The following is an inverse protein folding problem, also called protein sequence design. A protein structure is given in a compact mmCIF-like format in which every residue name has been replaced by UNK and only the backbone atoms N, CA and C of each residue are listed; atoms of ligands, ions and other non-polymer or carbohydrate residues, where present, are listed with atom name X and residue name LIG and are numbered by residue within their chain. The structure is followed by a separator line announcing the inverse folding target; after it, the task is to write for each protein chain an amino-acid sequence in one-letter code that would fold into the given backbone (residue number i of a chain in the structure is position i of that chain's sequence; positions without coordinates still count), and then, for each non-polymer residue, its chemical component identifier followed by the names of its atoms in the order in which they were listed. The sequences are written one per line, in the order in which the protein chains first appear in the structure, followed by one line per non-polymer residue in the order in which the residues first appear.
data_IF_934455470078
#
_entry.id   IF_934455470078
#
_cell.length_a   1.000
_cell.length_b   1.000
_cell.length_c   1.000
_cell.angle_alpha   90.00
_cell.angle_beta   90.00
_cell.angle_gamma   90.00
#
_symmetry.space_group_name_H-M   'P 1'
#
loop_
_entity.id
_entity.type
_entity.pdbx_description
1 polymer ?
#
# COMPACT_ATOMS: atom_id res chain seq x y z
N UNK A 1 -23.09 -5.05 1.19
CA UNK A 1 -22.58 -3.58 0.67
C UNK A 1 -22.33 -4.08 -0.42
N UNK A 2 -23.03 -3.76 -1.90
CA UNK A 2 -23.12 -4.18 -2.90
C UNK A 2 -20.83 -4.59 -3.35
N UNK A 3 -20.63 -5.56 -4.21
CA UNK A 3 -19.26 -6.24 -4.76
C UNK A 3 -18.93 -5.02 -6.01
N UNK A 4 -17.50 -4.25 -5.36
CA UNK A 4 -17.23 -3.40 -6.36
C UNK A 4 -15.93 -4.17 -7.12
N UNK A 5 -15.73 -5.30 -7.83
CA UNK A 5 -14.71 -5.79 -8.11
C UNK A 5 -15.43 -5.85 -9.60
N UNK A 6 -14.51 -5.14 -10.70
CA UNK A 6 -14.55 -4.92 -11.93
C UNK A 6 -15.04 -3.48 -12.08
N UNK A 7 -15.48 -2.86 -10.64
CA UNK A 7 -15.98 -1.33 -11.02
C UNK A 7 -15.32 -0.12 -10.66
N UNK A 8 -15.47 0.41 -11.84
CA UNK A 8 -14.34 1.34 -11.36
C UNK A 8 -15.50 2.47 -10.64
N UNK A 9 -14.97 3.50 -9.75
CA UNK A 9 -15.76 3.46 -8.91
C UNK A 9 -14.54 5.20 -8.19
N UNK A 10 -15.46 6.06 -7.74
CA UNK A 10 -14.64 7.16 -6.85
C UNK A 10 -15.17 7.14 -5.29
N UNK A 11 -15.53 6.14 -5.13
CA UNK A 11 -15.64 5.58 -3.33
C UNK A 11 -15.56 4.78 -3.38
N UNK A 12 -14.21 3.67 -3.47
CA UNK A 12 -13.72 2.47 -2.94
C UNK A 12 -14.25 2.17 -1.59
N UNK A 13 -14.84 1.12 -1.52
CA UNK A 13 -15.42 0.47 0.18
C UNK A 13 -14.04 0.13 0.82
N UNK A 14 -14.17 0.20 2.37
CA UNK A 14 -12.91 0.13 3.36
C UNK A 14 -12.06 -1.50 2.71
N UNK A 15 -13.36 -2.48 2.52
CA UNK A 15 -13.23 -3.54 2.37
C UNK A 15 -12.82 -4.11 1.59
N UNK A 16 -12.61 -3.14 -0.05
CA UNK A 16 -11.72 -3.31 -1.27
C UNK A 16 -10.15 -3.05 -1.18
N UNK A 17 -10.39 -1.73 -0.26
CA UNK A 17 -9.11 -1.11 -0.39
C UNK A 17 -7.78 -1.96 0.79
N UNK A 18 -8.47 -2.86 2.13
CA UNK A 18 -7.74 -3.44 2.32
C UNK A 18 -7.71 -4.84 1.76
N UNK A 19 -8.41 -5.58 0.56
CA UNK A 19 -8.07 -6.30 -0.34
C UNK A 19 -6.70 -5.94 -1.13
N UNK A 20 -6.81 -5.09 -1.85
CA UNK A 20 -5.60 -4.72 -2.52
C UNK A 20 -3.92 -4.31 -1.27
N UNK A 21 -4.42 -4.27 -0.43
CA UNK A 21 -3.11 -3.70 0.52
C UNK A 21 -2.97 -5.24 1.25
N UNK A 22 -3.64 -6.67 1.16
CA UNK A 22 -3.71 -7.95 1.62
C UNK A 22 -2.53 -8.41 0.91
N UNK A 23 -1.45 -8.72 1.93
CA UNK A 23 -0.08 -9.52 1.72
C UNK A 23 1.01 -8.49 1.25
N UNK A 24 1.17 -7.13 1.66
CA UNK A 24 1.67 -5.91 1.77
C UNK A 24 2.15 -6.39 3.51
N UNK A 25 3.59 -6.31 3.54
CA UNK A 25 3.87 -6.50 5.00
C UNK A 25 4.81 -5.22 5.25
N UNK A 26 4.34 -3.86 5.91
CA UNK A 26 5.44 -3.21 6.54
C UNK A 26 6.19 -3.51 7.88
N UNK A 27 7.48 -3.82 7.80
CA UNK A 27 8.40 -4.85 8.83
C UNK A 27 9.47 -3.60 9.55
N UNK A 28 9.06 -3.03 11.06
CA UNK A 28 10.06 -2.19 11.34
C UNK A 28 11.01 -2.52 12.48
N UNK A 29 12.32 -3.14 11.85
CA UNK A 29 13.39 -3.88 12.81
C UNK A 29 14.23 -2.54 13.14
N UNK A 30 14.10 -2.79 14.98
CA UNK A 30 14.87 -1.82 15.64
C UNK A 30 16.40 -2.62 16.11
N UNK A 31 17.50 -2.38 15.46
CA UNK A 31 18.62 -2.69 16.07
C UNK A 31 19.42 -1.95 16.63
N UNK A 32 20.29 -1.89 17.34
CA UNK A 32 21.28 -0.94 18.48
C UNK A 32 21.26 0.06 18.46
N UNK A 33 21.42 0.92 16.24
CA UNK A 33 22.08 2.01 16.14
C UNK A 33 21.08 2.54 15.52
N UNK A 34 20.12 1.58 14.82
CA UNK A 34 19.33 2.27 13.48
C UNK A 34 18.00 1.60 13.73
N UNK A 35 17.17 2.42 13.08
CA UNK A 35 15.66 1.84 12.91
C UNK A 35 15.55 1.09 11.10
N UNK A 36 15.25 0.61 10.97
CA UNK A 36 15.49 0.02 9.79
C UNK A 36 14.22 -0.28 9.46
N UNK A 37 13.08 0.09 8.26
CA UNK A 37 11.75 -0.31 7.89
C UNK A 37 12.35 -1.10 6.56
N UNK A 38 11.80 -2.44 6.14
CA UNK A 38 11.32 -3.39 4.80
C UNK A 38 10.12 -3.58 4.91
N UNK A 39 9.48 -3.37 3.42
CA UNK A 39 8.34 -3.30 2.72
C UNK A 39 8.40 -5.11 1.79
N UNK A 40 7.49 -5.58 2.46
CA UNK A 40 7.73 -7.05 1.40
C UNK A 40 5.94 -7.02 1.05
N UNK A 41 6.58 -7.76 -0.31
CA UNK A 41 5.08 -8.51 -0.89
C UNK A 41 4.42 -7.07 -1.80
N UNK A 42 5.40 -6.28 -2.06
CA UNK A 42 5.58 -4.96 -3.15
C UNK A 42 5.56 -5.82 -4.37
N UNK A 43 4.36 -5.73 -5.55
CA UNK A 43 4.62 -6.05 -6.71
C UNK A 43 4.31 -4.41 -7.28
N UNK A 44 5.07 -4.56 -8.57
CA UNK A 44 4.76 -3.71 -9.56
C UNK A 44 3.38 -2.76 -9.88
N UNK A 45 2.47 -3.89 -10.39
CA UNK A 45 1.26 -3.65 -9.77
C UNK A 45 0.77 -3.03 -8.30
N UNK A 46 0.94 -3.34 -7.54
CA UNK A 46 0.55 -2.95 -6.36
C UNK A 46 1.56 -1.42 -6.32
N UNK A 47 2.80 -1.42 -6.40
CA UNK A 47 3.16 -0.36 -6.14
C UNK A 47 2.86 1.32 -7.23
N UNK A 48 2.05 0.69 -8.37
CA UNK A 48 1.13 1.72 -8.85
C UNK A 48 0.05 2.05 -8.61
N UNK A 49 -1.11 1.08 -7.80
CA UNK A 49 -1.81 1.30 -7.00
C UNK A 49 -1.41 2.32 -5.69
N UNK A 50 -0.63 2.23 -5.05
CA UNK A 50 -0.28 2.88 -4.01
C UNK A 50 0.04 4.37 -4.16
N UNK A 51 0.95 4.35 -5.17
CA UNK A 51 0.95 5.68 -6.07
C UNK A 51 0.07 6.52 -6.40
N UNK A 52 -1.15 5.96 -6.46
CA UNK A 52 -2.27 6.27 -6.83
C UNK A 52 -3.31 6.52 -5.78
N UNK A 53 -2.67 6.36 -4.52
CA UNK A 53 -3.97 6.97 -3.10
C UNK A 53 -3.13 8.56 -2.55
N UNK A 54 -2.13 8.91 -3.60
CA UNK A 54 -1.44 9.70 -3.02
C UNK A 54 0.06 9.75 -2.20
N UNK A 55 0.62 10.93 -1.43
CA UNK A 55 2.14 11.29 -1.68
C UNK A 55 2.24 10.78 -0.11
N UNK A 56 1.45 10.77 0.88
CA UNK A 56 0.98 10.44 2.13
C UNK A 56 1.23 8.86 2.02
N UNK A 57 0.42 7.82 1.08
CA UNK A 57 0.85 6.72 0.99
C UNK A 57 1.91 5.87 0.71
N UNK A 58 2.23 7.01 -0.20
CA UNK A 58 3.95 6.72 -0.61
C UNK A 58 4.42 6.78 0.13
N UNK A 59 5.09 7.83 0.78
CA UNK A 59 5.77 7.89 1.47
C UNK A 59 5.99 6.83 3.19
N UNK A 60 4.13 6.40 3.52
CA UNK A 60 4.24 5.27 4.61
C UNK A 60 4.99 3.94 3.81
N UNK A 61 4.52 3.59 2.09
CA UNK A 61 5.78 2.57 2.21
C UNK A 61 6.91 3.02 1.36
N UNK A 62 7.30 3.91 1.89
CA UNK A 62 8.76 4.21 0.91
C UNK A 62 8.81 4.21 -0.80
N UNK A 63 7.78 4.77 -1.23
CA UNK A 63 7.78 4.96 -2.98
C UNK A 63 8.19 6.04 -2.59
N UNK A 64 8.85 6.90 -3.82
CA UNK A 64 8.96 7.72 -4.42
C UNK A 64 8.28 7.79 -5.73
N UNK A 65 7.82 9.05 -5.43
CA UNK A 65 6.88 9.72 -6.71
C UNK A 65 8.18 9.91 -7.78
N UNK A 66 8.09 9.13 -8.89
CA UNK A 66 8.95 9.61 -10.13
C UNK A 66 7.88 10.70 -10.91
#
# INVERSE_FOLDING_TARGET
MPNQIQQATEAPTLRWVFQLLLGIHCLKISTENQLHQVIEGLTPLREKILLLFGSIVAEIYQLSCG
#
